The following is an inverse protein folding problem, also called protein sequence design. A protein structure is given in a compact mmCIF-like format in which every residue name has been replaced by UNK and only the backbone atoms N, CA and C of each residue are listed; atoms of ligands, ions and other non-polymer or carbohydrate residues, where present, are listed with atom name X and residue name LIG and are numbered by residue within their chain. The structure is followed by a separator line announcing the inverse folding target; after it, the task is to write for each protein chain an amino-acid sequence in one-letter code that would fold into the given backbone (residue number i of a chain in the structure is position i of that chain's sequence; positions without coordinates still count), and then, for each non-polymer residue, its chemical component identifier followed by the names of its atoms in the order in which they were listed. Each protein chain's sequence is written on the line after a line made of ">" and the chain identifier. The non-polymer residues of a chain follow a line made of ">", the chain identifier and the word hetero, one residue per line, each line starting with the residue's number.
data_IF_603284320804
#
_entry.id   IF_603284320804
#
_cell.length_a   1.000
_cell.length_b   1.000
_cell.length_c   1.000
_cell.angle_alpha   90.00
_cell.angle_beta   90.00
_cell.angle_gamma   90.00
#
_symmetry.space_group_name_H-M   'P 1'
#
loop_
_entity.id
_entity.type
_entity.pdbx_description
1 polymer ?
#
# COMPACT_ATOMS: atom_id res chain seq x y z
N UNK A 1 -15.35 -13.17 -102.73
CA UNK A 1 -15.23 -13.83 -101.69
C UNK A 1 -13.46 -13.59 -101.68
N UNK A 2 -13.17 -13.00 -100.53
CA UNK A 2 -13.57 -12.70 -99.30
C UNK A 2 -12.62 -12.37 -98.30
N UNK A 3 -12.89 -11.37 -97.47
CA UNK A 3 -11.89 -10.52 -96.51
C UNK A 3 -11.60 -11.82 -95.82
N UNK A 4 -10.41 -11.32 -95.00
CA UNK A 4 -10.38 -11.37 -93.30
C UNK A 4 -9.03 -11.21 -92.80
N UNK A 5 -8.51 -9.54 -92.55
CA UNK A 5 -7.41 -9.77 -92.08
C UNK A 5 -7.60 -9.52 -90.46
N UNK A 6 -6.66 -10.36 -89.60
CA UNK A 6 -6.34 -10.73 -88.48
C UNK A 6 -6.00 -9.26 -88.18
N UNK A 7 -6.78 -8.75 -87.22
CA UNK A 7 -5.81 -7.52 -85.93
C UNK A 7 -5.67 -8.72 -84.86
N UNK A 8 -4.74 -8.37 -84.03
CA UNK A 8 -3.93 -9.07 -82.71
C UNK A 8 -3.75 -7.86 -82.08
N UNK A 9 -4.39 -7.08 -81.32
CA UNK A 9 -4.00 -6.15 -80.03
C UNK A 9 -3.35 -7.16 -78.43
N UNK A 10 -2.42 -7.14 -78.52
CA UNK A 10 -2.23 -7.74 -77.54
C UNK A 10 -2.17 -6.37 -75.94
N UNK A 11 -2.81 -6.75 -75.00
CA UNK A 11 -2.76 -6.35 -73.66
C UNK A 11 -1.51 -5.47 -73.19
N UNK A 12 -1.18 -4.49 -72.99
CA UNK A 12 0.10 -3.70 -72.71
C UNK A 12 -0.30 -4.30 -70.84
N UNK A 13 0.89 -4.54 -69.93
CA UNK A 13 1.04 -4.73 -69.13
C UNK A 13 0.99 -3.84 -68.31
N UNK A 14 0.40 -3.55 -67.13
CA UNK A 14 0.63 -2.14 -66.11
C UNK A 14 1.84 -2.22 -65.58
N UNK A 15 2.76 -0.90 -65.63
CA UNK A 15 3.87 -0.64 -65.15
C UNK A 15 3.55 -1.26 -63.39
N UNK A 16 4.69 -1.75 -63.15
CA UNK A 16 4.97 -2.03 -61.27
C UNK A 16 5.67 -0.81 -61.06
N UNK A 17 5.20 0.05 -60.74
CA UNK A 17 5.60 1.19 -59.48
C UNK A 17 6.21 1.01 -58.45
N UNK A 18 7.52 0.28 -58.93
CA UNK A 18 8.57 -0.18 -57.73
C UNK A 18 9.03 0.84 -56.77
N UNK A 19 7.69 1.69 -55.84
CA UNK A 19 8.22 2.73 -54.79
C UNK A 19 8.80 2.43 -53.73
N UNK A 20 9.89 2.11 -53.80
CA UNK A 20 10.64 2.86 -52.59
C UNK A 20 10.78 1.99 -51.08
N UNK A 21 11.39 0.74 -51.34
CA UNK A 21 11.42 -0.11 -50.13
C UNK A 21 12.88 -0.18 -49.55
N UNK A 22 13.67 0.98 -49.98
CA UNK A 22 14.79 1.29 -49.31
C UNK A 22 15.20 2.17 -48.28
N UNK A 23 14.04 3.10 -48.25
CA UNK A 23 13.78 3.74 -46.85
C UNK A 23 13.54 3.16 -45.61
N UNK A 24 13.14 1.78 -45.61
CA UNK A 24 12.55 1.47 -44.25
C UNK A 24 13.49 0.54 -43.89
N UNK A 25 14.06 -0.07 -44.05
CA UNK A 25 14.95 -1.14 -43.89
C UNK A 25 16.49 -0.05 -43.05
N UNK A 26 16.74 0.95 -43.47
CA UNK A 26 18.04 2.17 -43.16
C UNK A 26 17.29 2.62 -41.44
N UNK A 27 16.13 2.96 -41.73
CA UNK A 27 15.76 2.96 -39.90
C UNK A 27 15.90 1.79 -39.04
N UNK A 28 15.58 0.99 -38.95
CA UNK A 28 15.80 -0.44 -38.62
C UNK A 28 17.29 -0.53 -37.91
N UNK A 29 18.28 -0.87 -38.84
CA UNK A 29 19.73 -0.89 -38.17
C UNK A 29 20.37 0.20 -37.22
N UNK A 30 19.25 1.81 -37.40
CA UNK A 30 19.59 2.66 -36.64
C UNK A 30 19.40 2.51 -35.16
N UNK A 31 18.13 2.09 -34.73
CA UNK A 31 17.45 1.32 -33.85
C UNK A 31 18.19 0.28 -32.87
N UNK A 32 18.85 -0.87 -33.56
CA UNK A 32 19.66 -1.65 -32.90
C UNK A 32 20.83 -1.57 -32.97
N UNK A 33 21.36 -0.56 -32.96
CA UNK A 33 22.75 -0.36 -32.75
C UNK A 33 22.10 0.69 -31.75
N UNK A 34 21.26 1.61 -31.30
CA UNK A 34 20.84 2.89 -30.54
C UNK A 34 20.28 1.87 -29.23
N UNK A 35 19.70 0.70 -29.15
CA UNK A 35 19.42 -0.23 -28.12
C UNK A 35 20.59 -0.78 -27.56
N UNK A 36 21.41 -1.67 -28.25
CA UNK A 36 22.66 -2.14 -27.98
C UNK A 36 23.97 -1.53 -27.08
N UNK A 37 24.02 0.05 -27.71
CA UNK A 37 24.48 1.08 -27.01
C UNK A 37 23.70 1.41 -25.65
N UNK A 38 22.85 1.55 -25.48
CA UNK A 38 22.22 1.75 -24.07
C UNK A 38 22.21 0.09 -23.42
N UNK A 39 21.96 -0.75 -24.12
CA UNK A 39 22.19 -2.28 -23.32
C UNK A 39 23.56 -2.02 -21.90
N UNK A 40 24.30 -2.01 -23.20
CA UNK A 40 26.10 -1.71 -22.53
C UNK A 40 26.35 -0.32 -21.76
N UNK A 41 26.11 0.86 -21.79
CA UNK A 41 26.03 1.44 -20.97
C UNK A 41 25.26 1.52 -19.65
N UNK A 42 24.06 0.52 -19.63
CA UNK A 42 23.71 -0.43 -18.32
C UNK A 42 24.37 -1.13 -17.91
N UNK A 43 25.16 -1.82 -18.40
CA UNK A 43 25.61 -2.95 -17.90
C UNK A 43 26.98 -2.35 -17.23
N UNK A 44 27.68 -1.38 -17.54
CA UNK A 44 28.43 -0.47 -16.80
C UNK A 44 28.17 0.02 -15.58
N UNK A 45 27.17 0.48 -15.83
CA UNK A 45 26.62 1.23 -14.83
C UNK A 45 26.25 0.81 -13.49
N UNK A 46 25.64 -0.79 -13.93
CA UNK A 46 25.35 -1.89 -13.00
C UNK A 46 26.59 -2.57 -12.28
N UNK A 47 27.79 -2.65 -13.26
CA UNK A 47 29.09 -2.83 -12.48
C UNK A 47 29.75 -2.21 -11.54
N UNK A 48 29.98 -0.79 -12.00
CA UNK A 48 30.22 0.23 -11.24
C UNK A 48 29.27 0.54 -9.61
N UNK A 49 27.94 0.22 -9.67
CA UNK A 49 27.68 0.06 -8.08
C UNK A 49 27.76 -1.08 -7.75
N UNK A 50 27.73 -2.23 -8.46
CA UNK A 50 28.04 -3.56 -7.69
C UNK A 50 29.49 -3.43 -7.13
N UNK A 51 30.12 -3.02 -7.63
CA UNK A 51 31.90 -2.28 -7.42
C UNK A 51 31.84 -1.85 -5.78
N UNK A 52 30.98 -0.75 -6.09
CA UNK A 52 30.80 0.32 -4.94
C UNK A 52 30.32 -0.45 -3.46
N UNK A 53 29.30 -1.20 -3.73
CA UNK A 53 28.57 -1.74 -2.91
C UNK A 53 29.49 -2.83 -2.41
N UNK A 54 30.49 -3.92 -3.06
CA UNK A 54 31.05 -4.67 -2.40
C UNK A 54 32.51 -4.15 -1.56
N UNK A 55 32.83 -2.93 -1.90
CA UNK A 55 33.52 -2.38 -1.35
C UNK A 55 33.11 -1.65 -0.22
N UNK A 56 31.89 -1.35 0.00
CA UNK A 56 31.21 -0.56 1.18
C UNK A 56 30.90 -1.92 2.25
N UNK A 57 30.33 -2.70 1.60
CA UNK A 57 30.77 -4.17 2.93
C UNK A 57 31.67 -4.74 3.30
N UNK A 58 32.86 -4.15 2.37
CA UNK A 58 34.02 -4.42 2.31
C UNK A 58 35.18 -3.93 4.25
N UNK A 59 34.66 -2.57 3.94
CA UNK A 59 34.81 -1.53 4.64
C UNK A 59 33.93 -1.70 6.08
N UNK A 60 33.04 -1.85 5.86
CA UNK A 60 31.80 -2.21 6.92
C UNK A 60 32.02 -3.10 7.87
N UNK A 61 32.92 -4.59 7.18
CA UNK A 61 33.43 -5.87 7.80
C UNK A 61 34.82 -5.45 8.54
N UNK A 62 35.65 -4.39 8.04
CA UNK A 62 36.32 -4.16 8.66
C UNK A 62 36.28 -3.31 9.85
N UNK A 63 35.58 -2.17 9.65
CA UNK A 63 34.99 -1.40 10.93
C UNK A 63 34.16 -2.39 11.99
N UNK A 64 33.51 -3.30 11.54
CA UNK A 64 33.09 -4.81 12.79
C UNK A 64 34.45 -5.04 13.37
N UNK A 65 35.47 -5.53 12.32
CA UNK A 65 36.29 -6.47 12.71
C UNK A 65 37.16 -5.41 14.13
N UNK A 66 37.50 -4.21 13.90
CA UNK A 66 38.35 -3.19 14.54
C UNK A 66 37.25 -3.34 15.94
N UNK A 67 36.16 -2.60 15.99
CA UNK A 67 35.41 -2.48 17.13
C UNK A 67 34.94 -3.83 17.84
N UNK A 68 35.02 -5.34 17.42
CA UNK A 68 35.28 -6.44 18.08
C UNK A 68 36.51 -7.04 18.79
N UNK A 69 37.74 -6.40 18.13
CA UNK A 69 38.40 -6.01 19.01
C UNK A 69 39.04 -5.47 19.96
N UNK A 70 38.52 -3.88 20.11
CA UNK A 70 38.87 -3.09 20.81
C UNK A 70 37.65 -3.86 22.23
N UNK A 71 36.38 -3.99 21.94
CA UNK A 71 35.51 -4.56 22.95
C UNK A 71 36.34 -5.85 23.95
N UNK A 72 37.23 -6.62 23.14
CA UNK A 72 37.85 -7.41 23.94
C UNK A 72 39.02 -7.16 24.70
N UNK A 73 39.72 -5.83 24.16
CA UNK A 73 40.88 -5.06 24.86
C UNK A 73 39.91 -4.58 26.14
N UNK A 74 39.00 -4.20 26.39
CA UNK A 74 38.14 -3.14 27.41
C UNK A 74 37.73 -4.13 28.65
N UNK A 75 37.22 -5.60 27.80
CA UNK A 75 36.89 -6.77 29.08
C UNK A 75 37.69 -7.04 29.50
N UNK A 76 38.57 -7.37 29.22
CA UNK A 76 39.98 -7.98 29.91
C UNK A 76 40.37 -6.74 30.96
N UNK A 77 40.92 -5.63 30.99
CA UNK A 77 41.29 -4.92 31.73
C UNK A 77 40.11 -4.85 33.05
N UNK A 78 39.22 -4.53 32.28
CA UNK A 78 37.83 -4.46 33.47
C UNK A 78 37.63 -5.59 34.44
N UNK A 79 38.37 -6.79 34.21
CA UNK A 79 38.43 -8.43 34.37
C UNK A 79 39.84 -7.76 35.43
N UNK A 80 40.86 -7.75 35.31
CA UNK A 80 41.57 -7.50 36.58
C UNK A 80 41.57 -7.22 37.52
N UNK A 81 40.92 -5.52 37.64
CA UNK A 81 40.46 -4.48 38.32
C UNK A 81 39.84 -5.29 39.22
N UNK A 82 38.57 -5.90 38.67
CA UNK A 82 37.74 -6.41 40.13
C UNK A 82 37.95 -7.24 40.69
N UNK A 83 38.89 -7.98 40.13
CA UNK A 83 39.53 -9.27 41.13
C UNK A 83 40.39 -8.52 41.86
N UNK A 84 41.49 -7.79 42.06
CA UNK A 84 42.30 -7.17 43.00
C UNK A 84 41.64 -5.94 43.83
N UNK A 85 40.39 -5.65 43.51
CA UNK A 85 39.77 -4.85 44.81
C UNK A 85 38.84 -6.13 45.33
N UNK A 86 38.15 -6.96 45.31
CA UNK A 86 37.48 -8.04 45.80
C UNK A 86 38.51 -8.81 46.76
N UNK A 87 39.68 -9.07 46.71
CA UNK A 87 40.94 -9.00 47.29
C UNK A 87 41.48 -8.60 48.56
N UNK A 88 41.05 -7.10 48.33
CA UNK A 88 41.44 -6.23 49.39
C UNK A 88 40.59 -5.47 50.65
N UNK A 89 39.32 -6.08 50.53
CA UNK A 89 38.19 -5.71 51.21
C UNK A 89 38.03 -7.31 52.29
N UNK A 90 38.40 -7.98 51.93
CA UNK A 90 38.32 -8.85 53.18
C UNK A 90 38.87 -8.94 54.23
N UNK A 91 39.61 -8.22 55.00
CA UNK A 91 40.68 -8.09 55.52
C UNK A 91 40.48 -6.95 56.73
N UNK A 92 39.21 -6.67 56.58
CA UNK A 92 38.77 -5.25 57.38
C UNK A 92 37.16 -6.01 58.40
N UNK A 93 37.28 -7.00 58.41
CA UNK A 93 35.73 -7.30 59.82
C UNK A 93 36.96 -6.93 60.97
N UNK A 94 36.22 -5.84 61.84
CA UNK A 94 36.02 -5.92 63.21
C UNK A 94 35.65 -4.43 63.66
N UNK A 95 34.61 -4.06 63.15
CA UNK A 95 33.66 -2.78 63.98
C UNK A 95 32.30 -3.12 64.16
N UNK A 96 32.37 -3.89 64.82
CA UNK A 96 31.08 -4.32 65.96
C UNK A 96 29.83 -3.38 66.12
N UNK A 97 28.60 -3.79 65.90
CA UNK A 97 27.13 -3.32 66.76
C UNK A 97 27.24 -2.42 66.49
N UNK A 98 26.04 -1.87 66.09
CA UNK A 98 24.68 -1.36 65.72
C UNK A 98 23.77 -1.51 64.44
N UNK A 99 24.09 -2.63 63.98
CA UNK A 99 22.68 -2.85 62.70
C UNK A 99 21.62 -2.54 63.46
N UNK A 100 20.88 -1.81 63.65
CA UNK A 100 19.26 -2.12 63.68
C UNK A 100 18.53 -2.86 63.11
N UNK A 101 17.89 -3.62 62.68
CA UNK A 101 17.17 -4.43 61.87
C UNK A 101 16.17 -2.70 61.23
N UNK A 102 16.73 -2.26 60.33
CA UNK A 102 15.80 -1.85 59.32
C UNK A 102 15.59 -2.72 58.45
N UNK A 103 15.23 -3.84 58.55
CA UNK A 103 14.15 -4.56 57.45
C UNK A 103 13.15 -3.41 56.81
N UNK A 104 13.33 -2.45 56.22
CA UNK A 104 12.53 -2.03 55.62
C UNK A 104 11.59 -3.43 54.37
N UNK A 105 10.51 -3.74 55.09
CA UNK A 105 9.42 -4.22 54.27
C UNK A 105 9.31 -3.26 53.30
N UNK A 106 10.17 -3.36 51.88
CA UNK A 106 9.97 -2.21 50.83
C UNK A 106 8.72 -3.14 49.91
N UNK A 107 7.20 -2.46 50.35
CA UNK A 107 5.96 -3.29 49.98
C UNK A 107 5.73 -3.28 48.41
N UNK A 108 5.96 -4.34 47.93
CA UNK A 108 6.13 -4.84 46.41
C UNK A 108 4.79 -4.41 46.46
N UNK A 109 4.87 -3.42 45.62
CA UNK A 109 3.58 -3.32 44.84
C UNK A 109 3.10 -3.86 43.67
N UNK A 110 1.80 -4.31 43.92
CA UNK A 110 0.73 -5.36 43.05
C UNK A 110 0.84 -5.03 41.33
N UNK A 111 1.08 -6.03 41.01
CA UNK A 111 1.27 -6.00 39.68
C UNK A 111 0.12 -6.07 39.04
N UNK A 112 -0.28 -5.57 37.48
CA UNK A 112 -1.45 -5.79 36.97
C UNK A 112 -1.83 -7.32 37.27
N UNK A 113 -3.63 -7.39 37.41
CA UNK A 113 -3.90 -8.94 38.00
C UNK A 113 -4.09 -8.90 39.32
N UNK A 114 -3.38 -8.50 39.71
CA UNK A 114 -3.03 -8.69 41.45
C UNK A 114 -3.81 -8.05 42.13
N UNK A 115 -4.39 -8.12 43.05
CA UNK A 115 -5.36 -8.09 44.35
C UNK A 115 -4.43 -6.57 44.83
N UNK A 116 -5.28 -5.22 45.32
CA UNK A 116 -4.87 -4.40 46.09
C UNK A 116 -5.99 -4.03 47.15
N UNK A 117 -5.59 -3.27 47.91
CA UNK A 117 -6.16 -2.73 48.98
C UNK A 117 -6.65 -1.37 49.62
N UNK A 118 -5.55 -0.74 48.61
CA UNK A 118 -5.65 0.70 48.53
C UNK A 118 -5.24 0.88 47.34
N UNK A 119 -5.22 2.92 46.88
CA UNK A 119 -5.28 3.32 45.57
C UNK A 119 -4.17 3.51 44.83
N UNK A 120 -3.11 3.33 46.50
CA UNK A 120 -1.83 3.21 45.58
C UNK A 120 -0.88 2.13 46.09
N UNK A 121 -1.84 0.85 46.20
CA UNK A 121 -1.46 -0.23 45.97
C UNK A 121 -0.46 -0.85 44.78
N UNK A 122 -0.24 -0.81 43.51
CA UNK A 122 -0.38 -1.00 42.57
C UNK A 122 0.95 -0.36 41.90
N UNK A 123 1.82 -1.34 41.19
CA UNK A 123 2.89 -0.38 40.35
C UNK A 123 2.94 0.91 39.36
N UNK A 124 3.21 1.66 39.54
CA UNK A 124 2.63 2.91 38.45
C UNK A 124 3.45 1.89 36.87
N UNK A 125 2.11 2.15 36.07
CA UNK A 125 1.04 3.12 35.90
C UNK A 125 -0.19 2.15 36.34
N UNK A 126 -0.47 1.59 36.75
CA UNK A 126 -1.67 0.82 37.48
C UNK A 126 -2.28 1.96 38.19
N UNK A 127 -3.51 0.85 38.74
CA UNK A 127 -4.77 1.75 39.02
C UNK A 127 -5.79 0.51 39.69
N UNK A 128 -5.31 0.61 41.10
CA UNK A 128 -6.42 0.05 42.04
C UNK A 128 -8.07 -0.69 41.69
N UNK A 129 -8.45 -1.04 40.96
CA UNK A 129 -10.10 -1.08 40.81
C UNK A 129 -10.52 -1.71 41.32
N UNK A 130 -12.05 -0.91 42.57
CA UNK A 130 -12.59 -1.82 44.10
C UNK A 130 -14.02 -1.67 42.80
N UNK A 131 -14.80 -3.16 42.51
CA UNK A 131 -15.96 -2.74 42.57
C UNK A 131 -17.03 -3.01 43.81
N UNK A 132 -16.58 -2.97 44.95
CA UNK A 132 -17.06 -3.15 46.31
C UNK A 132 -16.56 -2.89 47.49
N UNK A 133 -17.12 -1.87 48.20
CA UNK A 133 -15.82 -1.65 49.68
C UNK A 133 -15.32 -2.88 50.43
N UNK A 134 -15.96 -4.11 49.91
CA UNK A 134 -15.83 -5.43 50.71
C UNK A 134 -15.24 -6.65 50.31
N UNK A 135 -15.03 -6.43 48.93
CA UNK A 135 -14.02 -7.03 48.00
C UNK A 135 -12.30 -6.06 47.47
N UNK A 136 -11.39 -7.12 47.69
CA UNK A 136 -9.57 -6.74 47.18
C UNK A 136 -10.64 -6.21 45.74
N UNK A 137 -9.60 -4.74 45.13
CA UNK A 137 -9.24 -4.26 44.00
C UNK A 137 -8.50 -4.95 43.44
N UNK A 138 -8.30 -4.95 42.47
CA UNK A 138 -7.47 -5.43 41.45
C UNK A 138 -6.94 -3.89 40.61
N UNK A 139 -5.28 -4.85 40.46
CA UNK A 139 -4.66 -3.42 39.56
C UNK A 139 -4.95 -3.69 37.96
N UNK A 140 -5.37 -2.72 37.78
CA UNK A 140 -5.49 -2.24 35.96
C UNK A 140 -5.03 -1.21 35.15
N UNK A 141 -5.24 -1.40 34.30
CA UNK A 141 -4.53 0.14 33.15
C UNK A 141 -5.72 1.07 33.70
N UNK A 142 -5.27 2.63 33.32
CA UNK A 142 -6.29 3.78 33.69
C UNK A 142 -7.04 3.34 32.61
N UNK A 143 -8.06 3.96 33.03
CA UNK A 143 -9.52 4.02 31.65
C UNK A 143 -8.39 4.46 30.42
N UNK A 144 -8.55 4.36 29.63
CA UNK A 144 -8.13 4.66 27.63
C UNK A 144 -6.68 4.21 28.09
N UNK A 145 -6.36 3.39 29.05
CA UNK A 145 -5.20 2.31 28.22
C UNK A 145 -5.30 0.85 28.32
N UNK A 146 -4.96 0.28 27.55
CA UNK A 146 -5.13 -1.11 27.37
C UNK A 146 -3.57 -2.37 27.72
N UNK A 147 -4.01 -3.11 29.00
CA UNK A 147 -2.94 -3.75 28.90
C UNK A 147 -1.88 -4.84 27.70
N UNK A 148 -0.92 -4.10 27.27
CA UNK A 148 -0.21 -5.01 26.32
C UNK A 148 1.49 -5.46 26.43
N UNK A 149 2.13 -6.21 26.34
CA UNK A 149 3.28 -6.93 26.90
C UNK A 149 3.79 -6.37 28.21
N UNK A 150 2.95 -6.62 29.14
CA UNK A 150 3.50 -5.97 30.63
C UNK A 150 3.58 -4.53 31.23
N UNK A 151 2.90 -3.61 30.05
CA UNK A 151 2.91 -2.66 29.87
C UNK A 151 1.44 -2.02 29.72
N UNK A 152 1.09 -1.04 30.80
CA UNK A 152 -0.34 0.04 29.66
C UNK A 152 0.09 0.70 28.93
N UNK A 153 -0.89 0.85 27.87
CA UNK A 153 -0.58 1.31 26.51
C UNK A 153 -1.72 2.44 26.69
N UNK A 154 -1.47 3.48 26.25
CA UNK A 154 -2.66 4.51 26.11
C UNK A 154 -2.94 4.41 24.62
N UNK A 155 -4.34 4.31 24.66
CA UNK A 155 -5.46 4.27 23.44
C UNK A 155 -5.30 5.44 22.96
N UNK A 156 -6.87 5.65 21.86
CA UNK A 156 -7.27 7.48 21.53
C UNK A 156 -7.23 8.27 22.67
N UNK A 157 -6.58 8.89 22.80
CA UNK A 157 -7.18 10.31 23.45
C UNK A 157 -6.58 10.16 25.27
N UNK A 158 -6.06 9.02 25.39
CA UNK A 158 -5.67 8.59 26.47
C UNK A 158 -4.52 10.00 26.41
N UNK A 159 -4.11 10.41 28.04
CA UNK A 159 -3.46 11.29 28.61
C UNK A 159 -1.29 10.76 28.25
N UNK A 160 -0.60 11.13 27.81
CA UNK A 160 0.22 10.88 27.68
C UNK A 160 1.65 12.01 27.83
N UNK A 161 2.68 11.11 28.29
CA UNK A 161 4.01 12.55 28.39
C UNK A 161 5.17 12.10 27.54
N UNK A 162 5.27 10.89 26.62
CA UNK A 162 5.88 10.11 25.78
C UNK A 162 5.26 9.65 24.70
N UNK A 163 6.36 9.26 23.40
CA UNK A 163 5.79 8.37 22.35
C UNK A 163 5.11 7.69 22.61
N UNK A 164 6.33 6.99 23.73
CA UNK A 164 6.12 5.07 23.99
C UNK A 164 5.14 4.88 25.12
N UNK A 165 4.60 5.82 25.39
CA UNK A 165 3.36 5.96 26.42
C UNK A 165 1.84 5.39 25.76
N UNK A 166 2.29 5.73 23.88
CA UNK A 166 0.95 5.10 23.33
C UNK A 166 0.81 4.03 22.56
N UNK A 167 -0.30 3.70 22.24
CA UNK A 167 0.02 2.16 20.92
C UNK A 167 0.47 2.92 19.92
N UNK A 168 0.91 1.20 19.29
CA UNK A 168 1.27 1.40 17.72
C UNK A 168 1.20 2.36 16.69
N UNK A 169 1.84 2.78 15.92
CA UNK A 169 1.30 4.23 15.14
C UNK A 169 0.23 5.26 15.73
N UNK A 170 0.63 5.64 17.25
CA UNK A 170 0.38 6.58 18.08
C UNK A 170 1.64 7.53 18.22
N UNK A 171 1.37 8.62 18.22
CA UNK A 171 2.03 9.81 19.07
C UNK A 171 1.58 10.50 20.06
N UNK A 172 2.30 10.93 20.97
CA UNK A 172 1.79 11.76 21.88
C UNK A 172 1.93 13.83 21.93
N UNK A 173 1.07 13.82 21.01
CA UNK A 173 0.31 15.00 20.29
C UNK A 173 0.08 15.75 21.91
N UNK A 174 0.38 17.29 21.55
CA UNK A 174 -0.02 18.12 22.42
C UNK A 174 -1.58 19.06 21.44
N UNK A 175 -2.29 19.65 22.73
CA UNK A 175 -3.54 19.20 22.27
C UNK A 175 -3.80 21.37 22.95
N UNK A 176 -4.73 22.06 22.33
CA UNK A 176 -5.29 23.13 22.56
C UNK A 176 -5.58 23.57 24.33
N UNK A 177 -5.64 22.60 25.19
CA UNK A 177 -5.69 22.68 26.59
C UNK A 177 -4.29 22.96 27.19
N UNK A 178 -3.01 22.51 26.55
CA UNK A 178 -1.89 22.17 27.41
C UNK A 178 -1.83 20.72 27.62
N UNK A 179 -2.44 20.03 27.48
CA UNK A 179 -2.78 18.02 27.89
C UNK A 179 -1.85 17.62 26.64
N UNK A 180 -1.25 16.81 26.80
CA UNK A 180 -1.02 15.52 25.57
C UNK A 180 -1.43 14.59 25.39
N UNK A 181 -1.68 13.87 24.58
CA UNK A 181 -2.53 13.11 24.11
C UNK A 181 -2.55 12.27 23.12
N UNK A 182 -2.67 11.00 23.13
CA UNK A 182 -2.42 9.97 22.02
C UNK A 182 -2.94 10.12 21.16
N UNK A 183 -2.23 10.20 19.68
CA UNK A 183 -3.45 10.60 18.54
C UNK A 183 -2.52 9.49 17.56
N UNK A 184 -3.29 9.52 16.46
CA UNK A 184 -2.81 8.17 15.08
C UNK A 184 -1.84 8.91 14.78
N UNK A 185 -0.64 8.38 14.09
CA UNK A 185 0.30 9.04 12.98
C UNK A 185 -0.76 9.66 12.03
N UNK A 186 0.12 10.54 11.12
CA UNK A 186 -0.35 10.90 9.84
C UNK A 186 -0.71 9.92 8.59
N UNK A 187 -1.43 9.95 8.35
CA UNK A 187 -2.01 8.92 7.20
C UNK A 187 -2.33 7.12 7.98
N UNK A 188 -2.33 7.76 9.70
CA UNK A 188 -3.21 6.56 10.14
C UNK A 188 -4.80 7.04 10.75
N UNK A 189 -5.57 5.90 10.47
CA UNK A 189 -6.84 6.15 11.32
C UNK A 189 -6.96 5.44 12.13
N UNK A 190 -7.81 5.70 13.00
CA UNK A 190 -8.19 4.97 14.39
C UNK A 190 -9.33 3.96 13.76
N UNK A 191 -9.42 2.76 14.31
CA UNK A 191 -10.23 1.87 13.69
C UNK A 191 -11.01 1.20 15.40
N UNK A 192 -12.09 2.43 15.39
CA UNK A 192 -13.02 1.89 16.95
C UNK A 192 -13.21 0.57 16.62
N UNK A 193 -13.56 -0.58 15.96
CA UNK A 193 -13.58 -1.84 16.23
C UNK A 193 -12.28 -2.98 17.11
N UNK A 194 -11.30 -2.25 16.40
CA UNK A 194 -10.18 -3.11 16.72
C UNK A 194 -9.46 -2.04 17.96
N UNK A 195 -9.40 -0.79 18.27
CA UNK A 195 -9.09 -0.05 18.92
C UNK A 195 -7.48 0.31 19.04
N UNK A 196 -7.32 0.27 17.27
CA UNK A 196 -6.00 0.74 17.10
C UNK A 196 -5.85 1.46 15.92
N UNK A 197 -4.44 2.15 15.53
CA UNK A 197 -4.49 3.13 14.58
C UNK A 197 -4.05 2.15 13.53
N UNK A 198 -5.30 2.09 12.47
CA UNK A 198 -4.17 1.11 11.27
C UNK A 198 -4.15 2.08 9.34
N UNK A 199 -3.07 1.92 9.12
CA UNK A 199 -2.65 2.50 8.00
C UNK A 199 -3.45 3.06 6.49
N UNK A 200 -4.04 4.12 6.37
CA UNK A 200 -4.69 4.84 5.67
C UNK A 200 -3.51 4.56 3.90
N UNK A 201 -4.38 4.99 2.87
CA UNK A 201 -3.53 4.86 1.79
C UNK A 201 -2.09 5.99 1.71
N UNK A 202 -1.10 5.15 1.19
CA UNK A 202 0.51 5.36 1.53
C UNK A 202 1.02 5.23 2.96
N UNK A 203 0.22 5.30 3.71
CA UNK A 203 0.88 4.69 5.04
C UNK A 203 1.99 3.46 5.50
N UNK A 204 2.93 3.49 6.47
CA UNK A 204 4.32 2.52 5.90
C UNK A 204 3.25 1.36 6.75
N UNK A 205 4.03 0.30 6.09
CA UNK A 205 3.34 -1.11 7.31
C UNK A 205 4.44 -2.27 6.45
N UNK A 206 4.55 -3.21 7.28
CA UNK A 206 4.97 -4.49 7.31
C UNK A 206 4.16 -5.34 6.95
N UNK A 207 2.77 -5.36 7.02
CA UNK A 207 1.99 -6.71 7.13
C UNK A 207 0.08 -6.05 6.70
N UNK A 208 -0.55 -7.09 6.34
CA UNK A 208 -1.62 -6.82 5.95
C UNK A 208 -2.58 -6.16 7.24
N UNK A 209 -2.16 -6.85 8.44
CA UNK A 209 -2.79 -6.14 9.48
C UNK A 209 -2.85 -4.87 9.98
N UNK A 210 -1.73 -4.33 9.44
CA UNK A 210 -1.14 -2.74 10.09
C UNK A 210 -2.55 -1.83 8.52
N UNK A 211 -3.05 -2.29 7.67
CA UNK A 211 -3.77 -1.51 7.01
C UNK A 211 -4.90 -1.24 7.18
N UNK A 212 -5.67 -0.66 6.49
CA UNK A 212 -7.22 0.17 7.06
C UNK A 212 -7.81 -1.74 6.24
N UNK A 213 -9.00 -1.37 6.70
CA UNK A 213 -10.38 -2.59 5.33
C UNK A 213 -9.93 -2.28 4.03
N UNK A 214 -9.98 -2.85 3.08
CA UNK A 214 -10.03 -2.98 1.57
C UNK A 214 -8.62 -2.05 1.44
N UNK A 215 -7.20 -2.00 2.20
CA UNK A 215 -6.16 -1.87 1.54
C UNK A 215 -5.39 -3.15 2.02
N UNK A 216 -4.01 -3.26 0.94
CA UNK A 216 -3.31 -4.40 0.84
C UNK A 216 -1.59 -3.99 1.22
N UNK A 217 -1.01 -4.19 2.36
CA UNK A 217 0.57 -3.55 2.05
C UNK A 217 1.24 -4.11 1.26
N UNK A 218 1.40 -2.89 0.05
CA UNK A 218 2.52 -3.45 -0.74
C UNK A 218 3.78 -3.43 -0.39
N UNK A 219 4.08 -4.90 -0.64
CA UNK A 219 5.57 -4.46 -0.21
C UNK A 219 6.62 -4.86 -1.49
N UNK A 220 5.88 -4.32 -2.83
CA UNK A 220 6.87 -4.23 -3.79
C UNK A 220 7.60 -2.78 -3.34
N UNK A 221 6.94 -1.93 -3.32
CA UNK A 221 7.26 -0.47 -2.75
C UNK A 221 8.24 -0.68 -1.65
N UNK A 222 9.37 0.48 -1.99
CA UNK A 222 10.24 0.16 -0.40
C UNK A 222 10.28 1.80 0.30
N UNK A 223 9.93 2.74 1.46
CA UNK A 223 9.02 1.79 2.01
C UNK A 223 7.93 0.84 1.93
N UNK A 224 7.48 -0.10 2.60
CA UNK A 224 6.11 -1.20 1.68
C UNK A 224 5.15 -0.10 2.08
N UNK A 225 4.32 -0.03 1.68
CA UNK A 225 2.93 1.32 2.02
C UNK A 225 1.61 0.18 1.89
N UNK A 226 0.68 0.67 2.46
CA UNK A 226 -1.01 0.14 2.15
C UNK A 226 -1.04 1.07 1.05
N UNK A 227 -2.21 0.45 0.21
CA UNK A 227 -2.39 0.42 -1.23
C UNK A 227 -3.16 -0.64 -1.14
N UNK A 228 -4.27 0.32 -2.41
CA UNK A 228 -5.45 -0.74 -3.07
C UNK A 228 -5.12 -1.79 -3.57
N UNK A 229 -5.36 -3.01 -3.58
CA UNK A 229 -5.54 -4.45 -4.32
C UNK A 229 -5.71 -3.64 -5.81
N UNK A 230 -5.23 -4.39 -6.36
CA UNK A 230 -5.16 -4.70 -7.96
C UNK A 230 -6.02 -4.29 -8.72
N UNK A 231 -6.55 -3.80 -9.53
CA UNK A 231 -7.82 -3.32 -10.00
C UNK A 231 -8.87 -2.50 -9.39
N UNK A 232 -8.16 -2.07 -7.85
CA UNK A 232 -8.83 -1.03 -7.25
C UNK A 232 -8.37 0.49 -7.48
N UNK A 233 -9.09 1.47 -7.44
CA UNK A 233 -8.26 2.71 -7.23
C UNK A 233 -8.36 3.82 -6.18
N UNK A 234 -7.40 4.14 -5.26
CA UNK A 234 -8.30 5.04 -4.31
C UNK A 234 -8.85 6.60 -4.58
N UNK A 235 -9.55 6.40 -3.33
CA UNK A 235 -10.88 8.24 -4.04
C UNK A 235 -10.33 8.71 -2.40
N UNK A 236 -10.23 9.54 -2.63
CA UNK A 236 -9.34 10.69 -1.74
C UNK A 236 -10.25 10.98 -0.96
N UNK A 237 -11.68 11.43 -1.51
CA UNK A 237 -12.93 12.03 -1.17
C UNK A 237 -13.72 11.47 0.32
N UNK A 238 -13.59 9.88 -0.17
CA UNK A 238 -14.08 9.16 0.53
C UNK A 238 -13.32 8.02 1.93
N UNK A 239 -11.52 8.42 1.40
CA UNK A 239 -10.62 7.39 2.05
C UNK A 239 -10.93 5.91 2.03
N UNK A 240 -11.08 5.85 0.86
CA UNK A 240 -11.58 4.02 0.35
C UNK A 240 -10.72 3.49 -1.51
N UNK A 241 -10.64 2.62 -1.41
CA UNK A 241 -10.35 1.58 -2.55
C UNK A 241 -11.99 1.37 -3.10
N UNK A 242 -12.04 1.63 -4.30
CA UNK A 242 -13.10 1.58 -5.30
C UNK A 242 -12.68 0.79 -6.63
N UNK A 243 -12.95 -0.94 -6.62
CA UNK A 243 -13.30 -1.72 -8.03
C UNK A 243 -13.11 -0.97 -9.28
N UNK A 244 -12.60 -0.93 -10.14
CA UNK A 244 -12.60 -0.94 -11.10
C UNK A 244 -13.73 -1.75 -11.93
N UNK A 245 -14.30 -1.24 -13.32
CA UNK A 245 -14.89 -2.23 -13.75
C UNK A 245 -14.26 -3.69 -14.02
N UNK A 246 -14.18 -4.73 -13.62
CA UNK A 246 -13.88 -5.82 -14.02
C UNK A 246 -13.14 -5.99 -12.91
N UNK A 247 -13.06 -5.88 -11.67
CA UNK A 247 -12.82 -6.30 -10.41
C UNK A 247 -14.05 -7.22 -9.75
N UNK A 248 -13.25 -7.68 -8.89
CA UNK A 248 -14.39 -9.13 -7.74
C UNK A 248 -15.16 -7.99 -6.94
N UNK A 249 -15.90 -8.73 -6.53
CA UNK A 249 -17.16 -7.68 -5.91
C UNK A 249 -17.51 -8.74 -5.03
N UNK A 250 -18.27 -8.57 -3.88
CA UNK A 250 -19.32 -8.61 -2.90
C UNK A 250 -20.61 -8.06 -2.89
N UNK A 251 -21.70 -7.91 -3.18
CA UNK A 251 -23.22 -7.28 -3.57
C UNK A 251 -22.95 -7.52 -1.57
N UNK A 252 -23.09 -7.51 -0.68
CA UNK A 252 -22.77 -6.62 0.21
C UNK A 252 -21.82 -5.72 1.13
N UNK A 253 -20.98 -5.60 0.30
CA UNK A 253 -19.62 -4.73 -0.01
C UNK A 253 -19.53 -3.85 -0.69
N UNK A 254 -19.93 -3.79 -1.78
CA UNK A 254 -19.45 -3.63 -3.21
C UNK A 254 -19.18 -1.81 -3.12
N UNK A 255 -17.66 -1.56 -3.33
CA UNK A 255 -17.43 -0.68 -3.53
C UNK A 255 -16.52 -0.65 -4.90
N UNK A 256 -17.71 -0.34 -5.80
CA UNK A 256 -16.99 -0.49 -6.64
C UNK A 256 -16.70 1.44 -7.41
N UNK A 257 -16.05 1.88 -8.45
CA UNK A 257 -16.17 3.16 -8.88
C UNK A 257 -17.15 4.27 -8.91
N UNK A 258 -17.19 5.02 -9.15
CA UNK A 258 -19.17 5.47 -9.47
C UNK A 258 -19.06 4.94 -10.56
N UNK A 259 -20.54 4.99 -10.72
CA UNK A 259 -21.61 4.79 -11.92
C UNK A 259 -21.44 3.44 -12.12
N UNK A 260 -20.66 2.59 -10.92
CA UNK A 260 -20.36 0.89 -11.21
C UNK A 260 -21.08 0.21 -10.23
N UNK A 261 -21.75 -0.68 -10.55
CA UNK A 261 -22.52 -1.36 -9.57
C UNK A 261 -22.34 -3.25 -9.19
N UNK A 262 -22.02 -3.35 -8.53
CA UNK A 262 -21.32 -5.03 -8.61
C UNK A 262 -22.39 -6.44 -8.66
N UNK A 263 -22.43 -6.88 -9.90
CA UNK A 263 -23.09 -7.57 -11.22
C UNK A 263 -22.33 -8.52 -11.42
N UNK A 264 -22.94 -10.03 -10.56
CA UNK A 264 -22.64 -11.54 -10.81
C UNK A 264 -21.04 -11.11 -10.39
N UNK A 265 -20.59 -10.77 -8.96
CA UNK A 265 -18.92 -11.09 -8.20
C UNK A 265 -18.40 -9.89 -8.84
N UNK A 266 -18.49 -9.09 -10.05
CA UNK A 266 -17.65 -8.18 -10.69
C UNK A 266 -18.35 -7.17 -10.60
N UNK A 267 -17.56 -5.67 -10.62
CA UNK A 267 -17.91 -4.57 -10.74
C UNK A 267 -18.12 -4.07 -12.55
N UNK A 268 -19.23 -3.57 -12.91
CA UNK A 268 -19.86 -3.25 -14.36
C UNK A 268 -20.55 -1.55 -13.92
N UNK A 269 -20.07 -1.11 -15.00
CA UNK A 269 -20.62 0.43 -14.90
C UNK A 269 -22.10 0.03 -15.72
N UNK A 270 -22.98 0.54 -14.36
CA UNK A 270 -24.47 0.72 -14.73
C UNK A 270 -25.19 1.56 -16.00
N UNK A 271 -26.07 0.76 -16.26
CA UNK A 271 -27.08 0.66 -17.54
C UNK A 271 -27.05 1.56 -18.25
N UNK A 272 -26.13 2.77 -18.01
CA UNK A 272 -25.98 4.27 -18.98
C UNK A 272 -24.50 4.86 -19.02
N UNK A 273 -23.61 3.70 -18.09
CA UNK A 273 -22.51 4.65 -18.49
C UNK A 273 -21.62 3.01 -19.34
N UNK A 274 -20.35 3.91 -19.57
CA UNK A 274 -19.44 2.62 -20.44
C UNK A 274 -17.92 3.08 -19.42
N UNK A 275 -17.34 1.71 -19.10
CA UNK A 275 -15.83 2.25 -18.89
C UNK A 275 -14.69 2.91 -19.75
N UNK A 276 -14.42 3.93 -19.55
CA UNK A 276 -12.89 4.53 -20.60
C UNK A 276 -11.65 4.00 -20.12
N UNK A 277 -11.03 4.53 -20.88
CA UNK A 277 -9.60 4.13 -21.06
C UNK A 277 -8.90 4.50 -19.40
N UNK A 278 -9.40 4.33 -18.70
CA UNK A 278 -8.69 5.26 -17.04
C UNK A 278 -9.52 3.90 -15.97
N UNK A 279 -10.68 3.26 -16.87
CA UNK A 279 -11.49 2.77 -16.22
C UNK A 279 -12.51 2.85 -15.39
N UNK A 280 -12.81 4.40 -15.49
CA UNK A 280 -13.93 4.62 -14.85
C UNK A 280 -15.29 4.91 -15.74
N UNK A 281 -16.23 4.43 -14.71
CA UNK A 281 -17.50 4.70 -15.50
C UNK A 281 -18.52 6.12 -16.13
N UNK A 282 -17.97 6.90 -17.36
CA UNK A 282 -18.39 7.64 -18.10
C UNK A 282 -19.38 8.05 -18.91
N UNK A 283 -20.46 8.56 -18.47
CA UNK A 283 -21.49 9.00 -19.14
C UNK A 283 -21.03 9.09 -20.95
N UNK A 284 -21.36 7.93 -21.73
CA UNK A 284 -21.11 8.19 -22.72
C UNK A 284 -21.76 9.22 -23.95
N UNK A 285 -22.60 9.69 -23.67
CA UNK A 285 -23.94 10.25 -24.12
C UNK A 285 -24.01 12.15 -23.38
N UNK A 286 -23.25 12.87 -23.28
CA UNK A 286 -23.25 14.45 -22.61
C UNK A 286 -24.40 14.95 -23.64
N UNK A 287 -25.14 15.55 -22.90
CA UNK A 287 -26.23 16.48 -23.38
C UNK A 287 -26.01 17.57 -23.92
N UNK A 288 -24.65 17.80 -24.29
CA UNK A 288 -24.45 19.25 -25.51
C UNK A 288 -23.80 18.81 -26.65
N UNK A 289 -23.70 17.69 -27.39
CA UNK A 289 -23.23 17.41 -28.85
C UNK A 289 -24.78 17.11 -29.52
N UNK A 290 -24.70 18.22 -31.00
CA UNK A 290 -25.91 17.53 -31.29
C UNK A 290 -25.40 16.51 -32.68
N UNK A 291 -25.79 15.22 -32.02
CA UNK A 291 -24.90 13.97 -32.43
C UNK A 291 -23.80 13.39 -32.58
N UNK A 292 -23.51 12.32 -32.30
CA UNK A 292 -24.35 10.87 -32.48
C UNK A 292 -25.62 10.63 -31.44
N UNK A 293 -26.57 10.38 -32.09
CA UNK A 293 -27.90 9.76 -31.62
C UNK A 293 -27.36 7.98 -31.13
N UNK A 294 -26.47 7.52 -31.29
CA UNK A 294 -25.50 6.02 -31.43
C UNK A 294 -24.28 6.34 -31.12
N UNK A 295 -23.81 5.43 -29.92
CA UNK A 295 -22.70 5.63 -30.12
C UNK A 295 -22.04 3.88 -29.84
N UNK A 296 -20.67 3.50 -30.32
CA UNK A 296 -20.50 2.37 -30.34
C UNK A 296 -19.70 1.93 -28.52
N UNK A 297 -20.32 0.56 -28.37
CA UNK A 297 -19.48 0.49 -27.24
C UNK A 297 -18.17 0.05 -26.93
N UNK A 298 -17.25 0.25 -26.21
CA UNK A 298 -16.09 -0.08 -26.20
C UNK A 298 -15.41 -1.34 -25.75
N UNK A 299 -14.69 -1.29 -27.16
CA UNK A 299 -13.74 -2.93 -27.16
C UNK A 299 -14.68 -3.80 -28.07
N UNK A 300 -16.12 -3.34 -28.13
CA UNK A 300 -16.98 -4.32 -28.99
C UNK A 300 -17.92 -3.54 -29.70
N UNK A 301 -17.49 -3.78 -30.82
CA UNK A 301 -17.82 -3.37 -32.31
C UNK A 301 -19.57 -4.12 -33.00
N UNK A 302 -19.83 -5.16 -31.82
CA UNK A 302 -21.63 -5.29 -32.30
C UNK A 302 -22.03 -4.94 -31.14
N UNK A 303 -21.79 -3.82 -30.48
CA UNK A 303 -22.39 -3.00 -29.08
C UNK A 303 -22.27 -1.60 -29.08
N UNK A 304 -23.90 -1.19 -28.99
CA UNK A 304 -23.72 0.21 -29.33
C UNK A 304 -24.44 0.95 -28.17
N UNK A 305 -24.76 2.14 -27.85
CA UNK A 305 -25.59 2.68 -26.62
C UNK A 305 -26.10 3.67 -27.55
N UNK A 306 -27.75 3.39 -27.76
CA UNK A 306 -28.31 4.28 -27.85
C UNK A 306 -28.71 5.61 -26.76
N UNK A 307 -28.62 7.24 -27.13
CA UNK A 307 -28.50 8.20 -25.90
C UNK A 307 -29.62 8.47 -25.93
N UNK A 308 -30.59 8.16 -27.03
CA UNK A 308 -32.10 8.77 -26.58
C UNK A 308 -32.44 7.82 -25.74
N UNK A 309 -32.56 6.44 -26.05
CA UNK A 309 -32.98 5.49 -25.00
C UNK A 309 -32.41 4.71 -23.74
N UNK A 310 -31.19 5.72 -23.94
CA UNK A 310 -29.84 5.52 -22.62
C UNK A 310 -30.03 4.38 -21.96
N UNK A 311 -30.25 2.89 -23.68
CA UNK A 311 -29.83 1.68 -23.46
C UNK A 311 -28.71 1.27 -24.27
N UNK A 312 -28.03 0.18 -23.67
CA UNK A 312 -27.05 -0.72 -24.26
C UNK A 312 -27.39 -1.96 -25.70
N UNK A 313 -27.48 -1.74 -26.94
CA UNK A 313 -27.91 -2.92 -27.60
C UNK A 313 -26.93 -3.48 -28.09
N UNK A 314 -27.18 -4.30 -28.93
CA UNK A 314 -26.24 -5.50 -29.91
C UNK A 314 -26.87 -5.93 -31.54
N UNK A 315 -25.98 -5.63 -32.14
CA UNK A 315 -26.18 -5.65 -33.35
C UNK A 315 -26.29 -7.22 -33.54
N UNK A 316 -27.48 -7.48 -34.94
CA UNK A 316 -27.59 -9.15 -35.17
C UNK A 316 -26.27 -9.51 -35.71
N UNK A 317 -25.91 -11.03 -35.76
CA UNK A 317 -25.10 -11.18 -36.57
C UNK A 317 -25.35 -11.47 -38.20
N UNK A 318 -24.58 -11.14 -38.76
CA UNK A 318 -23.08 -11.15 -38.48
C UNK A 318 -22.40 -9.66 -38.42
N UNK A 319 -23.77 -8.47 -38.30
CA UNK A 319 -23.46 -7.22 -38.55
C UNK A 319 -22.34 -6.62 -37.16
N UNK A 320 -21.98 -5.60 -37.16
CA UNK A 320 -20.99 -4.66 -36.59
C UNK A 320 -22.05 -2.94 -36.70
N UNK A 321 -21.64 -2.62 -35.60
CA UNK A 321 -22.11 -1.06 -35.31
C UNK A 321 -21.09 0.31 -36.35
N UNK A 322 -21.77 0.64 -37.50
CA UNK A 322 -21.19 1.59 -38.20
C UNK A 322 -21.45 2.65 -37.59
N UNK A 323 -20.98 3.52 -36.43
CA UNK A 323 -20.92 4.64 -36.16
C UNK A 323 -20.80 5.80 -37.31
N UNK A 324 -20.60 6.21 -38.35
CA UNK A 324 -20.86 6.96 -39.88
C UNK A 324 -22.04 6.57 -40.23
N UNK A 325 -22.52 5.60 -40.26
CA UNK A 325 -24.10 5.48 -40.84
C UNK A 325 -25.22 5.36 -39.44
N UNK A 326 -24.89 5.71 -37.91
CA UNK A 326 -25.56 5.28 -36.89
C UNK A 326 -26.26 3.62 -37.30
N UNK A 327 -26.04 2.62 -37.84
CA UNK A 327 -26.82 1.43 -38.05
C UNK A 327 -25.51 0.05 -37.89
N UNK A 328 -26.11 -0.56 -37.75
CA UNK A 328 -25.41 -2.12 -38.12
C UNK A 328 -25.47 -2.64 -39.23
N UNK A 329 -24.38 -2.31 -39.82
CA UNK A 329 -23.61 -2.52 -41.07
C UNK A 329 -22.81 -4.16 -41.14
N UNK A 330 -22.08 -4.67 -42.57
CA UNK A 330 -21.53 -5.73 -42.63
C UNK A 330 -19.92 -5.27 -42.02
N UNK A 331 -19.19 -5.82 -41.51
CA UNK A 331 -17.70 -5.83 -41.16
C UNK A 331 -16.85 -5.88 -42.01
N UNK A 332 -17.22 -5.74 -44.15
CA UNK A 332 -16.09 -4.78 -45.05
C UNK A 332 -16.91 -3.30 -45.02
N UNK A 333 -17.77 -2.78 -44.43
CA UNK A 333 -18.26 -1.70 -44.64
C UNK A 333 -17.81 -0.61 -43.20
N UNK A 334 -17.65 -1.35 -42.21
CA UNK A 334 -17.69 -0.65 -40.57
C UNK A 334 -15.52 -0.49 -40.71
N UNK A 335 -15.74 0.67 -41.07
CA UNK A 335 -14.13 1.07 -41.22
C UNK A 335 -13.58 1.24 -39.77
N UNK A 336 -14.12 1.84 -38.52
CA UNK A 336 -13.65 2.56 -38.24
C UNK A 336 -13.61 1.25 -36.38
N UNK A 337 -13.90 0.07 -37.02
CA UNK A 337 -13.38 -0.89 -36.01
C UNK A 337 -12.92 -1.99 -36.61
N UNK A 338 -11.28 -1.35 -37.43
CA UNK A 338 -10.54 -2.36 -37.53
C UNK A 338 -9.23 -1.77 -36.68
#
# INVERSE_FOLDING_TARGET
>A
MTDHVLSFSSPIPPLLETKSDHCRLRIRFNQLSRERRLLTCLLVLFAIIMCGLLIGIFILSLTFQVLHQNDRQLLSTVVDINTTITAQIIDTTLITTTIELTTSTEKQLARYGESCDYDNGCESPFICHKKSSSSPGMCRCPMDYDFKRDKCVGDLNALCTKDIDCQQYMLCSGMNDGTRRCQCQKHFDYDNDKRQCRGDYQAPCESNIDCRANLVCNKTVTPSVCSCELFYQYHPAIRKCRGDPGAVCDRATAECVDNAECRDGACECSKQFVPDENKTCVDPCPLQTPNPSRIRYPGNCRKFIDCQQKSKTECPEPTMFNLRKQLCDYPKDVLDCR
#
